data_IF_804775401670
#
_entry.id   IF_804775401670
#
_cell.length_a   1.000
_cell.length_b   1.000
_cell.length_c   1.000
_cell.angle_alpha   90.00
_cell.angle_beta   90.00
_cell.angle_gamma   90.00
#
_symmetry.space_group_name_H-M   'P 1'
#
loop_
_entity.id
_entity.type
_entity.pdbx_description
1 polymer ?
#
# COMPACT_ATOMS: atom_id res chain seq x y z
N UNK A 1 5.19 7.93 101.77
CA UNK A 1 4.40 7.71 101.15
C UNK A 1 4.76 7.86 99.66
N UNK A 2 5.33 7.32 99.05
CA UNK A 2 6.03 7.64 97.69
C UNK A 2 5.38 7.56 96.48
N UNK A 3 5.20 8.86 96.10
CA UNK A 3 4.60 9.14 94.75
C UNK A 3 5.28 8.88 93.93
N UNK A 4 4.69 7.53 92.72
CA UNK A 4 5.48 7.11 91.68
C UNK A 4 5.04 7.90 90.82
N UNK A 5 5.88 8.97 90.19
CA UNK A 5 5.50 9.52 88.62
C UNK A 5 5.75 8.55 87.71
N UNK A 6 5.02 8.87 87.40
CA UNK A 6 3.87 7.63 85.24
C UNK A 6 4.69 8.68 84.82
N UNK A 7 5.86 8.49 83.87
CA UNK A 7 6.45 8.59 82.91
C UNK A 7 5.27 8.99 81.75
N UNK A 8 4.95 10.27 80.69
CA UNK A 8 4.18 10.24 79.78
C UNK A 8 4.94 9.47 78.65
N UNK A 9 3.99 8.07 77.89
CA UNK A 9 4.54 7.38 77.15
C UNK A 9 4.37 8.16 75.58
N UNK A 10 5.73 7.89 75.75
CA UNK A 10 6.27 8.10 73.62
C UNK A 10 5.65 7.09 73.05
N UNK A 11 3.99 7.51 72.68
CA UNK A 11 3.28 6.69 71.89
C UNK A 11 2.76 7.33 70.75
N UNK A 12 2.70 8.72 70.76
CA UNK A 12 2.32 9.93 69.93
C UNK A 12 3.41 9.92 68.52
N UNK A 13 4.89 9.73 68.99
CA UNK A 13 5.42 9.57 67.68
C UNK A 13 5.58 7.88 67.05
N UNK A 14 5.48 7.46 67.58
CA UNK A 14 4.94 5.80 66.28
C UNK A 14 3.51 5.88 65.45
N UNK A 15 2.63 6.47 66.09
CA UNK A 15 1.88 6.32 65.31
C UNK A 15 1.71 7.86 64.25
N UNK A 16 2.16 8.56 64.08
CA UNK A 16 2.60 9.96 63.72
C UNK A 16 3.61 8.97 62.27
N UNK A 17 4.34 8.57 62.90
CA UNK A 17 5.45 7.92 61.96
C UNK A 17 5.24 6.65 60.95
N UNK A 18 3.81 5.93 61.51
CA UNK A 18 2.81 4.81 60.51
C UNK A 18 2.12 5.89 59.62
N UNK A 19 1.53 6.72 59.93
CA UNK A 19 0.85 7.40 58.97
C UNK A 19 1.64 8.18 58.31
N UNK A 20 2.82 8.69 58.31
CA UNK A 20 4.00 9.80 57.19
C UNK A 20 4.48 8.16 56.25
N UNK A 21 4.77 6.74 56.59
CA UNK A 21 5.22 5.95 55.94
C UNK A 21 4.08 5.29 55.17
N UNK A 22 2.53 5.54 55.54
CA UNK A 22 1.64 4.94 54.91
C UNK A 22 1.52 5.93 53.44
N UNK A 23 1.49 7.07 53.62
CA UNK A 23 1.25 8.30 52.59
C UNK A 23 2.64 8.08 51.93
N UNK A 24 3.67 7.73 52.38
CA UNK A 24 5.10 7.74 51.30
C UNK A 24 4.63 6.59 50.38
N UNK A 25 4.18 5.27 51.00
CA UNK A 25 3.57 4.22 50.39
C UNK A 25 2.60 4.57 48.90
N UNK A 26 1.81 5.47 49.70
CA UNK A 26 1.11 6.10 48.19
C UNK A 26 1.78 6.56 47.57
N UNK A 27 2.18 7.63 47.88
CA UNK A 27 3.01 8.62 47.25
C UNK A 27 4.27 7.75 45.85
N UNK A 28 4.88 7.13 46.49
CA UNK A 28 5.42 5.58 45.46
C UNK A 28 4.41 5.49 44.59
N UNK A 29 3.47 4.51 45.25
CA UNK A 29 2.39 4.36 44.14
C UNK A 29 2.03 4.69 43.09
N UNK A 30 1.67 6.03 43.42
CA UNK A 30 1.20 6.97 42.41
C UNK A 30 2.16 7.56 41.49
N UNK A 31 3.73 7.44 41.93
CA UNK A 31 5.25 7.71 40.68
C UNK A 31 5.26 6.50 40.31
N UNK A 32 5.01 5.16 40.03
CA UNK A 32 4.59 4.20 39.58
C UNK A 32 3.77 4.29 38.58
N UNK A 33 2.75 4.63 38.55
CA UNK A 33 1.73 4.77 37.60
C UNK A 33 1.86 5.56 36.80
N UNK A 34 2.35 7.29 37.29
CA UNK A 34 2.40 8.35 36.58
C UNK A 34 3.44 7.75 35.12
N UNK A 35 4.45 6.82 35.94
CA UNK A 35 5.86 6.43 34.79
C UNK A 35 4.93 5.40 33.68
N UNK A 36 4.42 4.66 34.26
CA UNK A 36 3.58 3.86 33.43
C UNK A 36 3.27 4.59 32.22
N UNK A 37 2.57 5.59 32.82
CA UNK A 37 1.30 6.35 31.78
C UNK A 37 2.68 7.37 30.77
N UNK A 38 3.37 8.19 31.52
CA UNK A 38 4.69 8.93 30.57
C UNK A 38 4.88 7.50 29.39
N UNK A 39 5.30 6.59 30.09
CA UNK A 39 5.54 5.43 28.90
C UNK A 39 4.74 4.90 27.76
N UNK A 40 3.45 4.62 27.90
CA UNK A 40 2.31 4.64 27.34
C UNK A 40 2.05 5.64 26.05
N UNK A 41 2.47 6.97 26.58
CA UNK A 41 1.97 8.27 25.62
C UNK A 41 2.90 8.39 25.06
N UNK A 42 4.42 8.41 25.44
CA UNK A 42 5.28 8.00 24.33
C UNK A 42 5.65 6.67 23.49
N UNK A 43 5.54 5.72 23.62
CA UNK A 43 5.01 4.96 22.94
C UNK A 43 3.96 4.74 21.42
N UNK A 44 2.86 5.65 22.51
CA UNK A 44 2.12 6.01 21.22
C UNK A 44 2.60 6.76 20.05
N UNK A 45 2.96 8.32 20.76
CA UNK A 45 3.67 9.52 20.27
C UNK A 45 4.81 8.77 18.73
N UNK A 46 5.27 7.01 19.42
CA UNK A 46 5.99 6.64 18.24
C UNK A 46 5.14 5.75 17.65
N UNK A 47 4.12 5.47 18.12
CA UNK A 47 3.00 4.47 16.70
C UNK A 47 2.66 5.57 16.36
N UNK A 48 2.34 6.38 16.48
CA UNK A 48 1.50 7.68 15.72
C UNK A 48 2.30 7.85 14.52
N UNK A 49 3.75 8.65 14.56
CA UNK A 49 5.06 9.03 13.80
C UNK A 49 5.25 7.76 12.53
N UNK A 50 5.51 6.30 13.09
CA UNK A 50 5.48 4.96 12.12
C UNK A 50 4.28 5.21 11.31
N UNK A 51 3.10 5.48 11.87
CA UNK A 51 2.28 4.98 11.00
C UNK A 51 1.73 6.11 9.89
N UNK A 52 2.26 7.33 10.39
CA UNK A 52 2.30 8.46 9.76
C UNK A 52 3.70 8.35 8.51
N UNK A 53 4.67 7.73 9.28
CA UNK A 53 5.83 7.43 8.13
C UNK A 53 5.16 6.14 7.09
N UNK A 54 4.49 5.46 7.44
CA UNK A 54 4.02 4.03 6.51
C UNK A 54 2.79 4.59 5.36
N UNK A 55 2.00 5.59 6.14
CA UNK A 55 0.55 6.17 5.11
C UNK A 55 1.55 7.27 3.79
N UNK A 56 2.41 8.12 4.13
CA UNK A 56 3.26 8.74 3.32
C UNK A 56 3.95 7.63 2.46
N UNK A 57 4.12 6.40 2.65
CA UNK A 57 5.16 5.68 1.92
C UNK A 57 4.04 4.88 0.77
N UNK A 58 3.12 4.62 1.48
CA UNK A 58 2.10 4.08 0.23
C UNK A 58 1.66 5.14 -0.62
N UNK A 59 1.56 6.68 0.10
CA UNK A 59 0.54 7.88 -0.96
C UNK A 59 2.05 7.64 -2.06
N UNK A 60 3.36 7.64 -1.62
CA UNK A 60 4.32 7.91 -2.75
C UNK A 60 4.15 6.68 -3.43
N UNK A 61 4.22 5.84 -3.26
CA UNK A 61 3.92 4.35 -3.95
C UNK A 61 2.88 4.27 -4.99
N UNK A 62 1.25 5.09 -4.57
CA UNK A 62 0.27 5.23 -5.36
C UNK A 62 0.47 6.28 -6.37
N UNK A 63 0.78 7.37 -5.63
CA UNK A 63 1.44 8.50 -6.81
C UNK A 63 2.42 7.99 -7.76
N UNK A 64 3.55 7.32 -7.84
CA UNK A 64 4.22 6.79 -8.98
C UNK A 64 2.98 5.79 -9.96
N UNK A 65 2.49 4.47 -9.13
CA UNK A 65 1.34 3.95 -9.97
C UNK A 65 0.45 4.84 -10.73
N UNK A 66 -0.09 5.60 -9.99
CA UNK A 66 -0.41 6.53 -11.05
C UNK A 66 0.03 6.91 -12.13
N UNK A 67 1.10 7.95 -11.61
CA UNK A 67 1.69 8.19 -13.04
C UNK A 67 1.99 7.06 -14.33
N UNK A 68 2.55 5.99 -13.78
CA UNK A 68 2.72 5.43 -14.92
C UNK A 68 1.06 4.08 -15.70
N UNK A 69 0.26 4.98 -14.72
CA UNK A 69 -1.32 4.05 -15.35
C UNK A 69 -2.13 5.14 -16.19
N UNK A 70 -1.41 6.74 -15.97
CA UNK A 70 -1.81 7.60 -16.94
C UNK A 70 -1.06 7.73 -18.23
N UNK A 71 0.96 7.35 -18.18
CA UNK A 71 1.93 7.30 -19.17
C UNK A 71 0.76 5.70 -19.67
N UNK A 72 1.05 4.56 -19.11
CA UNK A 72 -0.07 3.28 -19.99
C UNK A 72 -1.62 3.93 -21.05
N UNK A 73 -2.21 4.47 -20.16
CA UNK A 73 -3.60 5.06 -21.13
C UNK A 73 -3.55 5.74 -21.85
N UNK A 74 -2.22 7.05 -21.96
CA UNK A 74 -2.51 7.92 -22.99
C UNK A 74 -1.55 7.18 -24.27
N UNK A 75 -1.09 5.86 -23.89
CA UNK A 75 -0.12 4.93 -24.96
C UNK A 75 -1.10 4.35 -25.97
N UNK A 76 -2.55 3.85 -25.00
CA UNK A 76 -3.55 3.04 -25.33
C UNK A 76 -4.16 3.97 -26.26
N UNK A 77 -4.25 5.67 -25.74
CA UNK A 77 -5.60 6.26 -26.33
C UNK A 77 -4.42 6.53 -27.93
N UNK A 78 -3.36 6.63 -28.03
CA UNK A 78 -2.50 7.34 -29.09
C UNK A 78 -2.44 5.95 -30.24
N UNK A 79 -2.76 4.70 -29.37
CA UNK A 79 -2.69 3.32 -30.38
C UNK A 79 -3.98 2.89 -31.38
N UNK A 80 -4.89 3.26 -30.36
CA UNK A 80 -6.03 3.47 -30.94
C UNK A 80 -6.56 4.40 -32.02
N UNK A 81 -5.91 5.68 -31.79
CA UNK A 81 -6.08 6.70 -33.13
C UNK A 81 -5.47 6.44 -33.88
N UNK A 82 -4.37 5.78 -33.95
CA UNK A 82 -3.43 5.38 -34.50
C UNK A 82 -4.28 4.25 -35.43
N UNK A 83 -4.51 3.44 -34.93
CA UNK A 83 -5.87 2.11 -35.82
C UNK A 83 -6.92 2.76 -36.48
N UNK A 84 -7.37 3.91 -35.52
CA UNK A 84 -8.64 4.18 -36.27
C UNK A 84 -8.31 4.97 -37.44
N UNK A 85 -7.64 6.00 -37.73
CA UNK A 85 -7.34 6.39 -38.91
C UNK A 85 -6.23 5.64 -40.33
N UNK A 86 -6.06 4.55 -39.53
CA UNK A 86 -5.67 3.57 -40.52
C UNK A 86 -6.71 2.32 -40.71
N UNK A 87 -7.65 2.35 -40.61
CA UNK A 87 -8.77 1.85 -40.44
C UNK A 87 -9.96 2.87 -41.46
N UNK A 88 -9.69 3.87 -41.35
CA UNK A 88 -10.38 4.80 -42.21
C UNK A 88 -10.03 5.36 -43.38
N UNK A 89 -8.39 5.28 -43.25
CA UNK A 89 -7.69 5.48 -44.65
C UNK A 89 -6.85 4.90 -45.26
N UNK A 90 -6.62 3.52 -44.95
CA UNK A 90 -5.93 2.42 -45.65
C UNK A 90 -4.38 2.41 -45.18
N UNK A 91 -4.18 3.90 -44.68
CA UNK A 91 -2.50 4.44 -44.38
C UNK A 91 -2.43 4.66 -42.83
N UNK A 92 -1.31 4.78 -42.68
CA UNK A 92 -0.78 4.88 -41.04
C UNK A 92 -0.62 6.46 -41.16
N UNK A 93 -1.12 7.05 -39.96
CA UNK A 93 -1.33 8.75 -39.68
C UNK A 93 0.54 8.83 -39.83
N UNK A 94 0.61 10.04 -40.50
CA UNK A 94 2.10 10.79 -40.69
C UNK A 94 1.90 11.89 -39.60
N UNK A 95 1.37 12.22 -38.08
CA UNK A 95 1.37 13.14 -37.00
C UNK A 95 1.87 12.03 -36.13
N UNK A 96 2.69 11.04 -36.57
CA UNK A 96 3.76 10.11 -35.51
C UNK A 96 4.71 10.83 -35.66
N UNK A 97 5.09 11.92 -36.33
CA UNK A 97 6.12 12.65 -36.32
C UNK A 97 6.52 13.85 -35.07
N UNK A 98 5.76 13.90 -34.41
CA UNK A 98 5.57 15.16 -32.98
C UNK A 98 5.67 14.53 -32.08
N UNK A 99 5.55 12.87 -32.17
CA UNK A 99 5.82 12.14 -30.64
C UNK A 99 6.98 11.73 -30.26
N UNK A 100 7.40 11.69 -28.74
CA UNK A 100 8.75 11.61 -28.16
C UNK A 100 8.79 10.39 -28.70
N UNK A 101 10.41 10.20 -28.47
CA UNK A 101 10.82 8.71 -28.75
C UNK A 101 10.25 7.60 -28.19
N UNK A 102 9.84 8.29 -26.86
CA UNK A 102 9.62 7.33 -25.85
C UNK A 102 8.21 6.75 -26.11
N UNK A 103 7.46 7.80 -26.62
CA UNK A 103 5.90 7.70 -27.02
C UNK A 103 6.02 6.52 -28.54
N UNK A 104 7.08 6.66 -29.37
CA UNK A 104 7.03 5.73 -30.31
C UNK A 104 7.42 4.44 -30.30
N UNK A 105 8.52 4.29 -29.08
CA UNK A 105 8.92 2.82 -28.15
C UNK A 105 7.84 2.41 -27.91
N UNK A 106 6.64 3.16 -27.09
CA UNK A 106 5.87 2.27 -26.13
C UNK A 106 4.71 1.86 -27.33
N UNK A 107 4.61 3.10 -28.51
CA UNK A 107 3.69 2.52 -29.42
C UNK A 107 4.17 1.27 -30.09
N UNK A 108 5.71 1.15 -30.54
CA UNK A 108 6.01 0.07 -31.14
C UNK A 108 5.97 -1.62 -30.61
N UNK A 109 6.37 -1.10 -29.00
CA UNK A 109 6.19 -2.12 -27.56
C UNK A 109 4.32 -3.01 -28.18
N UNK A 110 3.31 -2.01 -27.99
CA UNK A 110 1.78 -2.41 -27.40
C UNK A 110 1.74 -2.90 -29.30
N UNK A 111 2.20 -2.66 -30.13
CA UNK A 111 2.18 -3.13 -31.77
C UNK A 111 2.20 -4.82 -31.70
N UNK A 112 3.85 -4.50 -31.12
CA UNK A 112 4.17 -6.20 -31.31
C UNK A 112 3.34 -7.18 -30.03
N UNK A 113 3.13 -6.39 -29.32
CA UNK A 113 2.37 -7.15 -28.17
C UNK A 113 1.22 -7.84 -28.51
N UNK A 114 0.33 -6.90 -29.44
CA UNK A 114 -1.01 -7.06 -29.99
C UNK A 114 -0.88 -7.86 -31.13
N UNK A 115 0.38 -8.07 -31.82
CA UNK A 115 0.55 -8.82 -33.25
C UNK A 115 0.57 -10.17 -32.88
N UNK A 116 1.67 -10.52 -31.35
CA UNK A 116 1.83 -11.31 -31.10
C UNK A 116 0.42 -12.07 -30.73
N UNK A 117 -0.51 -11.37 -29.81
CA UNK A 117 -1.60 -11.79 -28.89
C UNK A 117 -2.46 -12.22 -30.45
N UNK A 118 -2.48 -11.42 -31.53
CA UNK A 118 -3.21 -11.88 -32.42
C UNK A 118 -3.00 -12.78 -33.39
N UNK A 119 -1.45 -13.56 -33.69
CA UNK A 119 -1.14 -14.85 -33.78
C UNK A 119 -1.19 -15.56 -33.24
N UNK A 120 -1.27 -15.42 -31.92
CA UNK A 120 -1.68 -16.65 -30.95
C UNK A 120 -2.53 -17.31 -31.07
N UNK A 121 -3.48 -16.15 -30.86
CA UNK A 121 -5.20 -16.21 -31.06
C UNK A 121 -5.39 -17.48 -32.41
N UNK A 122 -5.12 -16.64 -33.80
CA UNK A 122 -4.86 -16.95 -35.38
C UNK A 122 -4.38 -18.79 -35.56
N UNK A 123 -3.05 -18.71 -34.52
CA UNK A 123 -3.19 -19.92 -34.48
C UNK A 123 -4.07 -21.13 -33.76
N UNK A 124 -4.27 -20.60 -32.07
CA UNK A 124 -5.25 -21.20 -31.65
C UNK A 124 -6.57 -21.96 -32.30
N UNK A 125 -6.99 -20.58 -33.54
CA UNK A 125 -8.15 -20.62 -34.19
C UNK A 125 -7.87 -21.41 -35.08
N UNK A 126 -6.99 -22.01 -35.98
CA UNK A 126 -6.02 -23.17 -36.96
C UNK A 126 -6.58 -24.74 -36.38
N UNK A 127 -7.21 -24.81 -35.38
CA UNK A 127 -7.28 -26.18 -34.05
C UNK A 127 -8.37 -26.42 -34.98
N UNK A 128 -9.31 -25.66 -35.05
CA UNK A 128 -11.12 -26.26 -36.08
C UNK A 128 -11.09 -26.22 -37.33
N UNK A 129 -10.02 -26.51 -38.26
CA UNK A 129 -10.03 -27.20 -39.44
C UNK A 129 -10.24 -28.95 -39.32
N UNK A 130 -11.41 -29.19 -38.99
CA UNK A 130 -11.66 -30.37 -39.23
C UNK A 130 -11.76 -30.33 -40.86
N UNK A 131 -11.27 -31.99 -41.11
CA UNK A 131 -10.81 -31.93 -42.66
C UNK A 131 -12.82 -32.32 -43.34
N UNK A 132 -12.61 -31.81 -43.91
CA UNK A 132 -14.22 -31.82 -44.74
C UNK A 132 -13.90 -33.05 -45.13
N UNK A 133 -14.67 -34.19 -44.71
CA UNK A 133 -14.59 -35.23 -44.99
C UNK A 133 -15.27 -35.26 -46.56
N UNK A 134 -14.02 -35.74 -47.85
CA UNK A 134 -14.70 -35.73 -49.29
C UNK A 134 -15.56 -37.16 -49.39
N UNK A 135 -17.03 -36.83 -49.12
CA UNK A 135 -17.61 -37.92 -49.20
C UNK A 135 -17.88 -38.06 -50.55
N UNK A 136 -18.02 -39.50 -51.09
CA UNK A 136 -17.44 -39.72 -52.10
C UNK A 136 -18.47 -38.84 -53.77
N UNK A 137 -17.72 -38.90 -54.89
CA UNK A 137 -17.93 -39.15 -56.29
C UNK A 137 -17.62 -40.23 -56.91
N UNK A 138 -17.76 -41.32 -56.70
CA UNK A 138 -17.54 -42.17 -57.61
C UNK A 138 -19.10 -42.31 -58.66
N UNK A 139 -18.75 -41.76 -59.55
CA UNK A 139 -19.12 -41.72 -61.01
C UNK A 139 -19.01 -42.67 -61.67
N UNK A 140 -19.74 -43.76 -61.92
CA UNK A 140 -19.30 -44.56 -62.87
C UNK A 140 -19.15 -44.05 -64.46
#
# INVERSE_FOLDING_TARGET
MFTKRVRPVVKTHKLVRQGTLKKKKNMVKKLKELKVIEWAQEEQRRMEIREERRVEEMIKEAKKELRMLKEKNRMKELFLDVLQVHHETGHFPNNLKDLTKKELKGLLNLIDLKMKTIRDQMDGLKIDEAPVAKEGQDYY
#
